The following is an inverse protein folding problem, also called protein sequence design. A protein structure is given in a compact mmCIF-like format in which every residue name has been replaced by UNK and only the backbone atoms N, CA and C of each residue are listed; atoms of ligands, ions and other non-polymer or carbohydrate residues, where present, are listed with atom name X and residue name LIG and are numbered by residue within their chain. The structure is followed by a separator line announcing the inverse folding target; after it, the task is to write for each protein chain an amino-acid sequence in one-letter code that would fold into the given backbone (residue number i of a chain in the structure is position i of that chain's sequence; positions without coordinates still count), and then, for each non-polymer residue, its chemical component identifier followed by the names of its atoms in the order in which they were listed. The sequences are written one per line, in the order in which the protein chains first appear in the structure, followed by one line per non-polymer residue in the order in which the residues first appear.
data_IF_775010219298
#
_entry.id   IF_775010219298
#
_cell.length_a   1.000
_cell.length_b   1.000
_cell.length_c   1.000
_cell.angle_alpha   90.00
_cell.angle_beta   90.00
_cell.angle_gamma   90.00
#
_symmetry.space_group_name_H-M   'P 1'
#
loop_
_entity.id
_entity.type
_entity.pdbx_description
1 polymer ?
#
# COMPACT_ATOMS: atom_id res chain seq x y z
N UNK A 1 16.80 -27.55 -16.19
CA UNK A 1 17.09 -27.77 -15.29
C UNK A 1 17.22 -26.36 -14.40
N UNK A 2 17.09 -25.45 -14.04
CA UNK A 2 18.01 -24.25 -13.27
C UNK A 2 18.19 -24.53 -12.27
N UNK A 3 19.19 -24.87 -11.79
CA UNK A 3 19.96 -25.01 -10.18
C UNK A 3 19.57 -23.90 -9.60
N UNK A 4 18.62 -23.45 -8.71
CA UNK A 4 19.24 -22.91 -7.01
C UNK A 4 20.22 -23.43 -6.58
N UNK A 5 21.37 -22.39 -6.44
CA UNK A 5 22.50 -22.44 -5.48
C UNK A 5 22.35 -22.50 -4.27
N UNK A 6 22.46 -22.93 -3.00
CA UNK A 6 22.53 -22.64 -1.29
C UNK A 6 23.36 -21.88 -1.08
N UNK A 7 22.86 -21.58 -0.26
CA UNK A 7 23.91 -19.79 0.74
C UNK A 7 25.10 -21.21 1.12
N UNK A 8 26.27 -20.58 1.16
CA UNK A 8 27.16 -20.76 1.72
C UNK A 8 28.11 -19.53 2.29
N UNK A 9 28.12 -19.49 4.05
CA UNK A 9 28.71 -18.31 4.79
C UNK A 9 30.36 -18.59 4.76
N UNK A 10 30.89 -18.43 4.14
CA UNK A 10 32.36 -18.47 4.10
C UNK A 10 33.05 -17.39 4.73
N UNK A 11 32.90 -17.14 6.00
CA UNK A 11 33.68 -15.74 7.01
C UNK A 11 35.65 -16.57 6.28
N UNK A 12 35.83 -15.52 5.44
CA UNK A 12 36.96 -15.02 5.35
C UNK A 12 37.96 -14.82 6.29
N UNK A 13 38.93 -14.65 6.35
CA UNK A 13 40.17 -14.46 8.12
C UNK A 13 40.61 -13.06 7.94
N UNK A 14 40.41 -12.58 6.75
CA UNK A 14 40.85 -11.16 6.93
C UNK A 14 39.67 -9.89 7.23
N UNK A 15 38.49 -10.22 7.53
CA UNK A 15 38.20 -8.75 7.89
C UNK A 15 37.21 -7.30 7.01
N UNK A 16 37.03 -8.43 5.82
CA UNK A 16 36.76 -7.45 4.76
C UNK A 16 35.05 -8.43 4.61
N UNK A 17 34.14 -7.47 5.15
CA UNK A 17 32.84 -7.60 4.85
C UNK A 17 32.60 -7.96 3.40
N UNK A 18 32.75 -8.95 2.78
CA UNK A 18 32.14 -9.03 1.25
C UNK A 18 31.10 -8.63 0.89
N UNK A 19 30.17 -7.68 0.51
CA UNK A 19 28.76 -7.67 0.31
C UNK A 19 28.80 -8.57 -1.00
N UNK A 20 28.34 -9.53 -0.53
CA UNK A 20 27.63 -10.28 -1.98
C UNK A 20 26.46 -9.38 -2.14
N UNK A 21 26.61 -8.73 -3.50
CA UNK A 21 25.24 -8.46 -4.22
C UNK A 21 24.32 -9.19 -4.87
N UNK A 22 23.42 -9.64 -4.02
CA UNK A 22 22.28 -10.69 -5.02
C UNK A 22 21.88 -10.29 -5.80
N UNK A 23 22.25 -11.10 -6.85
CA UNK A 23 21.80 -10.49 -8.55
C UNK A 23 20.47 -11.47 -9.04
N UNK A 24 19.72 -10.40 -8.62
CA UNK A 24 18.43 -11.04 -9.14
C UNK A 24 17.97 -10.86 -10.57
N UNK A 25 17.86 -12.51 -11.32
CA UNK A 25 16.91 -12.52 -12.73
C UNK A 25 16.34 -11.23 -13.12
N UNK A 26 16.09 -10.71 -14.31
CA UNK A 26 14.97 -10.20 -15.32
C UNK A 26 13.31 -10.79 -15.13
N UNK A 27 13.59 -11.77 -14.55
CA UNK A 27 12.36 -13.22 -14.08
C UNK A 27 11.87 -12.74 -12.70
N UNK A 28 13.02 -13.36 -12.17
CA UNK A 28 12.71 -12.84 -10.72
C UNK A 28 12.31 -11.72 -10.40
N UNK A 29 12.67 -10.45 -10.96
CA UNK A 29 12.31 -8.92 -10.63
C UNK A 29 11.04 -9.02 -11.26
N UNK A 30 10.62 -9.34 -12.48
CA UNK A 30 9.10 -9.38 -12.49
C UNK A 30 7.82 -10.28 -11.88
N UNK A 31 8.36 -11.11 -11.38
CA UNK A 31 7.78 -12.05 -10.93
C UNK A 31 7.42 -11.71 -9.26
N UNK A 32 8.35 -10.47 -8.57
CA UNK A 32 8.45 -9.79 -7.18
C UNK A 32 7.67 -8.61 -7.23
N UNK A 33 7.72 -7.65 -8.73
CA UNK A 33 6.82 -6.68 -9.35
C UNK A 33 5.27 -7.36 -9.67
N UNK A 34 5.01 -8.49 -10.13
CA UNK A 34 3.84 -8.18 -10.06
C UNK A 34 3.23 -9.27 -8.96
N UNK A 35 3.69 -9.58 -8.33
CA UNK A 35 3.76 -10.01 -6.36
C UNK A 35 2.97 -8.97 -5.63
N UNK A 36 3.69 -7.58 -5.92
CA UNK A 36 3.35 -6.34 -5.44
C UNK A 36 2.02 -5.87 -5.99
N UNK A 37 2.08 -5.90 -7.31
CA UNK A 37 1.42 -5.33 -7.75
C UNK A 37 -0.11 -5.94 -7.28
N UNK A 38 -0.34 -7.27 -7.49
CA UNK A 38 -1.01 -7.94 -6.62
C UNK A 38 -1.41 -7.43 -5.10
N UNK A 39 -0.36 -7.56 -4.20
CA UNK A 39 -0.68 -6.86 -2.73
C UNK A 39 -0.90 -5.66 -2.74
N UNK A 40 -0.52 -4.85 -3.50
CA UNK A 40 -0.61 -3.16 -3.50
C UNK A 40 -2.69 -3.06 -3.71
N UNK A 41 -3.40 -4.04 -4.93
CA UNK A 41 -4.47 -3.82 -5.04
C UNK A 41 -5.62 -5.03 -4.04
N UNK A 42 -5.00 -5.96 -3.49
CA UNK A 42 -5.62 -6.04 -2.66
C UNK A 42 -5.83 -5.48 -0.91
N UNK A 43 -4.62 -4.74 -1.13
CA UNK A 43 -4.90 -3.52 0.39
C UNK A 43 -5.17 -2.55 0.16
N UNK A 44 -5.56 -2.12 -1.23
CA UNK A 44 -6.34 -0.91 -1.61
C UNK A 44 -7.78 -1.30 -1.80
N UNK A 45 -8.18 -2.48 -1.86
CA UNK A 45 -9.88 -2.63 -1.62
C UNK A 45 -10.04 -3.17 -0.15
N UNK A 46 -9.35 -4.17 0.53
CA UNK A 46 -9.42 -4.27 1.70
C UNK A 46 -9.56 -2.62 2.71
N UNK A 47 -9.03 -1.31 2.44
CA UNK A 47 -8.79 -0.72 3.14
C UNK A 47 -10.16 0.52 2.51
N UNK A 48 -10.15 0.52 1.02
CA UNK A 48 -11.21 1.53 0.52
C UNK A 48 -12.86 0.82 1.25
N UNK A 49 -13.04 -0.33 1.24
CA UNK A 49 -13.97 -0.75 1.56
C UNK A 49 -14.49 -0.13 3.33
N UNK A 50 -13.81 -0.66 4.28
CA UNK A 50 -14.29 0.34 5.50
C UNK A 50 -14.07 1.37 5.94
N UNK A 51 -13.31 2.38 5.19
CA UNK A 51 -13.01 3.51 4.77
C UNK A 51 -14.62 3.93 4.48
N UNK A 52 -15.07 3.67 2.75
CA UNK A 52 -16.51 4.10 2.91
C UNK A 52 -17.13 3.88 3.62
N UNK A 53 -17.63 2.83 4.57
CA UNK A 53 -18.51 2.61 5.28
C UNK A 53 -18.13 3.40 6.67
N UNK A 54 -17.11 4.06 7.33
CA UNK A 54 -16.13 5.02 8.48
C UNK A 54 -17.05 6.46 7.77
N UNK A 55 -16.67 6.71 6.75
CA UNK A 55 -16.82 7.86 5.81
C UNK A 55 -19.02 8.23 5.99
N UNK A 56 -19.41 7.34 5.75
CA UNK A 56 -20.50 7.38 5.86
C UNK A 56 -21.14 7.21 6.89
N UNK A 57 -20.89 6.51 7.89
CA UNK A 57 -20.55 6.93 9.78
C UNK A 57 -21.40 8.03 9.99
N UNK A 58 -19.72 8.88 9.52
CA UNK A 58 -19.22 10.24 9.92
C UNK A 58 -20.58 11.08 9.65
N UNK A 59 -20.96 10.79 8.09
CA UNK A 59 -22.31 11.71 7.86
C UNK A 59 -23.73 11.37 8.07
N UNK A 60 -23.87 10.05 8.50
CA UNK A 60 -24.95 9.48 9.47
C UNK A 60 -24.79 10.67 10.76
N UNK A 61 -24.14 10.36 11.42
CA UNK A 61 -23.91 11.16 13.08
C UNK A 61 -23.61 12.22 12.79
N UNK A 62 -23.51 13.34 11.80
CA UNK A 62 -23.15 14.69 11.34
C UNK A 62 -24.90 14.75 11.02
N UNK A 63 -25.60 14.37 10.54
CA UNK A 63 -27.17 14.44 10.24
C UNK A 63 -27.73 13.62 11.41
N UNK A 64 -27.69 13.00 12.31
CA UNK A 64 -28.15 12.82 13.48
C UNK A 64 -28.18 13.69 15.12
N UNK A 65 -26.61 14.50 14.86
CA UNK A 65 -26.25 14.99 15.58
C UNK A 65 -27.24 16.93 15.30
N UNK A 66 -27.55 16.86 13.77
CA UNK A 66 -28.27 18.35 13.92
C UNK A 66 -29.83 17.50 14.11
N UNK A 67 -30.48 16.74 13.67
CA UNK A 67 -31.63 16.53 14.34
C UNK A 67 -31.83 16.69 15.31
N UNK A 68 -31.33 15.88 16.41
CA UNK A 68 -30.99 16.21 17.90
C UNK A 68 -30.73 17.94 18.80
N UNK A 69 -30.44 18.67 17.45
CA UNK A 69 -29.89 20.04 17.94
C UNK A 69 -28.47 20.09 18.77
N UNK A 70 -27.63 18.99 18.90
CA UNK A 70 -26.34 19.00 19.29
C UNK A 70 -25.21 19.13 18.53
N UNK A 71 -25.23 19.76 17.40
CA UNK A 71 -24.13 19.84 16.23
C UNK A 71 -23.02 20.76 17.71
N UNK A 72 -22.67 21.25 18.06
CA UNK A 72 -22.53 22.13 18.28
C UNK A 72 -21.06 21.32 19.36
N UNK A 73 -21.76 20.21 20.19
CA UNK A 73 -20.74 19.23 20.98
C UNK A 73 -20.28 18.38 20.08
N UNK A 74 -20.30 18.11 18.58
CA UNK A 74 -20.15 17.10 17.84
C UNK A 74 -19.40 17.37 16.81
N UNK A 75 -19.57 18.71 16.59
CA UNK A 75 -18.87 19.52 15.32
C UNK A 75 -17.01 19.03 14.87
N UNK A 76 -16.64 19.64 16.34
CA UNK A 76 -15.22 19.15 16.52
C UNK A 76 -14.58 17.75 15.89
N UNK A 77 -15.22 16.82 16.70
CA UNK A 77 -15.00 15.58 16.58
C UNK A 77 -15.06 15.02 15.37
N UNK A 78 -16.81 15.83 14.87
CA UNK A 78 -16.83 15.24 12.97
C UNK A 78 -15.78 15.12 12.27
N UNK A 79 -15.46 16.45 12.32
CA UNK A 79 -14.79 17.60 11.55
C UNK A 79 -13.25 16.73 11.72
N UNK A 80 -12.57 16.40 12.52
CA UNK A 80 -11.67 15.48 13.24
C UNK A 80 -11.52 13.82 12.09
N UNK A 81 -12.82 13.35 13.12
CA UNK A 81 -13.09 12.27 11.70
C UNK A 81 -12.75 12.02 10.32
N UNK A 82 -13.55 13.16 9.82
CA UNK A 82 -13.89 13.45 8.03
C UNK A 82 -12.29 13.65 7.85
N UNK A 83 -11.85 14.73 8.44
CA UNK A 83 -10.39 14.96 7.95
C UNK A 83 -9.13 13.76 7.97
N UNK A 84 -9.70 12.84 9.31
CA UNK A 84 -8.51 11.63 9.07
C UNK A 84 -9.00 10.44 8.02
N UNK A 85 -10.54 10.33 7.79
CA UNK A 85 -10.56 9.72 6.25
C UNK A 85 -10.55 10.19 5.55
N UNK A 86 -10.52 11.59 4.97
CA UNK A 86 -9.66 12.08 4.23
C UNK A 86 -8.28 11.55 3.85
N UNK A 87 -7.42 11.61 4.56
CA UNK A 87 -6.04 11.61 4.55
C UNK A 87 -5.89 9.96 4.41
N UNK A 88 -6.53 9.62 4.91
CA UNK A 88 -6.78 7.87 4.76
C UNK A 88 -6.39 7.74 3.20
N UNK A 89 -7.79 8.34 2.45
CA UNK A 89 -8.18 8.14 1.57
C UNK A 89 -6.85 8.60 0.31
N UNK A 90 -6.11 9.56 0.31
CA UNK A 90 -5.05 9.82 -0.11
C UNK A 90 -3.83 9.12 -0.01
N UNK A 91 -3.26 8.63 1.60
CA UNK A 91 -2.88 7.78 1.28
C UNK A 91 -3.10 6.43 0.37
N UNK A 92 -4.46 6.24 0.25
CA UNK A 92 -4.94 4.97 -0.74
C UNK A 92 -4.38 5.13 -2.21
N UNK A 93 -4.78 6.65 -2.35
CA UNK A 93 -4.29 7.05 -3.32
C UNK A 93 -2.97 6.81 -4.76
N UNK A 94 -1.95 7.54 -3.37
CA UNK A 94 -0.78 7.21 -3.32
C UNK A 94 -0.22 5.64 -3.28
N UNK A 95 -0.75 5.31 -2.87
CA UNK A 95 -0.45 3.15 -3.09
C UNK A 95 -1.14 3.11 -4.58
N UNK A 96 -2.39 3.37 -5.54
CA UNK A 96 -2.68 3.16 -6.42
C UNK A 96 -1.58 3.71 -7.27
N UNK A 97 -0.95 4.89 -7.39
CA UNK A 97 0.05 5.50 -8.16
C UNK A 97 0.84 4.71 -8.19
N UNK A 98 1.49 4.12 -7.18
CA UNK A 98 2.92 3.24 -7.15
C UNK A 98 2.50 2.09 -7.94
N UNK A 99 1.40 1.35 -7.72
CA UNK A 99 0.63 0.23 -8.36
C UNK A 99 0.95 0.17 -9.87
N UNK A 100 0.11 1.59 -10.27
CA UNK A 100 0.32 2.36 -11.55
C UNK A 100 1.84 2.09 -12.36
N UNK A 101 2.75 2.53 -11.59
CA UNK A 101 4.05 3.04 -11.87
C UNK A 101 4.64 1.73 -12.24
N UNK A 102 4.90 0.41 -11.45
CA UNK A 102 5.12 -1.05 -11.35
C UNK A 102 3.77 -1.46 -12.97
N UNK A 103 3.52 -1.38 -12.68
CA UNK A 103 2.37 -1.42 -14.25
C UNK A 103 3.04 -1.89 -15.43
N UNK A 104 3.75 -0.16 -15.60
CA UNK A 104 3.72 0.52 -16.18
C UNK A 104 5.40 0.27 -16.70
N UNK A 105 6.03 -0.33 -15.21
CA UNK A 105 7.50 -0.37 -15.27
C UNK A 105 7.78 -2.47 -16.42
N UNK A 106 6.70 -2.56 -16.80
CA UNK A 106 6.85 -3.59 -17.88
C UNK A 106 7.09 -2.93 -18.71
N UNK A 107 8.07 -2.77 -19.54
CA UNK A 107 7.99 -1.94 -21.21
C UNK A 107 7.42 -2.42 -21.83
N UNK A 108 6.91 -2.25 -23.00
CA UNK A 108 5.87 -2.38 -23.73
C UNK A 108 6.44 -4.26 -24.81
N UNK A 109 5.72 -5.08 -24.08
CA UNK A 109 5.79 -6.22 -24.58
C UNK A 109 5.74 -5.87 -25.92
N UNK A 110 6.14 -6.47 -26.59
CA UNK A 110 6.34 -6.84 -28.36
C UNK A 110 5.44 -6.26 -29.04
N UNK A 111 5.69 -4.92 -30.20
CA UNK A 111 4.87 -4.79 -31.26
C UNK A 111 5.89 -5.61 -32.23
#
# INVERSE_FOLDING_TARGET
MQQSSDVSTTLSSDGHATISVQRYTEKEVQMLLETIRTSLSRLYHDASTPLSVIAGNIEFLRHLASMTKVENEFIGPLEDLEAAAQHLNQLLDRLLELRNHIARSKGPDGA
#
